data_IF_353621423018
#
_entry.id   IF_353621423018
#
_cell.length_a   1.000
_cell.length_b   1.000
_cell.length_c   1.000
_cell.angle_alpha   90.00
_cell.angle_beta   90.00
_cell.angle_gamma   90.00
#
_symmetry.space_group_name_H-M   'P 1'
#
loop_
_entity.id
_entity.type
_entity.pdbx_description
1 polymer ?
#
# COMPACT_ATOMS: atom_id res chain seq x y z
N UNK A 1 6.58 -9.47 3.97
CA UNK A 1 6.37 -8.13 4.66
C UNK A 1 6.99 -7.10 3.56
N UNK A 2 6.80 -5.96 3.15
CA UNK A 2 7.25 -4.86 2.05
C UNK A 2 7.33 -3.42 2.46
N UNK A 3 8.27 -3.14 1.19
CA UNK A 3 8.12 -1.44 1.88
C UNK A 3 8.06 -0.89 0.40
N UNK A 4 7.17 0.06 0.25
CA UNK A 4 6.47 1.11 -0.77
C UNK A 4 6.93 1.92 -0.40
N UNK A 5 7.24 2.53 -2.19
CA UNK A 5 7.76 3.96 -2.19
C UNK A 5 6.51 4.78 -3.42
N UNK A 6 6.78 6.08 -3.41
CA UNK A 6 6.13 6.94 -4.30
C UNK A 6 7.15 7.63 -5.42
N UNK A 7 6.73 7.66 -6.39
CA UNK A 7 7.65 8.42 -7.17
C UNK A 7 7.47 9.83 -6.91
N UNK A 8 8.42 10.83 -6.76
CA UNK A 8 8.21 12.01 -6.46
C UNK A 8 8.31 13.08 -7.82
N UNK A 9 7.44 13.56 -8.75
CA UNK A 9 8.04 13.80 -10.16
C UNK A 9 8.77 15.31 -10.30
N UNK A 10 8.41 16.29 -9.24
CA UNK A 10 9.15 17.36 -9.05
C UNK A 10 10.66 16.85 -8.71
N UNK A 11 10.49 16.31 -7.29
CA UNK A 11 12.34 16.18 -7.39
C UNK A 11 12.60 14.63 -7.98
N UNK A 12 12.42 14.23 -9.25
CA UNK A 12 12.78 13.19 -10.00
C UNK A 12 12.99 12.28 -9.38
N UNK A 13 12.52 11.17 -7.85
CA UNK A 13 12.85 10.69 -6.85
C UNK A 13 12.24 10.36 -6.64
N UNK A 14 12.42 8.38 -5.92
CA UNK A 14 11.88 7.79 -5.23
C UNK A 14 11.68 7.92 -3.29
N UNK A 15 10.61 8.29 -3.27
CA UNK A 15 10.55 8.79 -1.39
C UNK A 15 9.90 7.60 -1.08
N UNK A 16 10.48 6.99 0.03
CA UNK A 16 9.61 5.89 1.06
C UNK A 16 8.07 6.59 0.86
N UNK A 17 6.80 5.12 1.41
CA UNK A 17 5.52 5.60 1.78
C UNK A 17 5.44 4.98 2.94
N UNK A 18 5.91 3.52 3.42
CA UNK A 18 5.62 2.65 4.24
C UNK A 18 5.72 1.56 4.23
N UNK A 19 6.71 0.86 5.69
CA UNK A 19 7.14 -0.17 5.43
C UNK A 19 5.73 -1.33 6.24
N UNK A 20 5.70 -2.27 5.99
CA UNK A 20 4.65 -3.02 6.74
C UNK A 20 4.27 -4.34 5.83
N UNK A 21 3.23 -5.16 6.14
CA UNK A 21 2.57 -6.14 5.52
C UNK A 21 1.52 -5.41 4.39
N UNK A 22 1.82 -6.27 3.29
CA UNK A 22 0.89 -6.46 2.19
C UNK A 22 -0.28 -7.26 1.98
N UNK A 23 -1.43 -6.98 1.68
CA UNK A 23 -2.36 -8.15 1.72
C UNK A 23 -3.38 -8.17 0.36
N UNK A 24 -3.61 -9.25 -0.67
CA UNK A 24 -4.65 -9.20 -1.13
C UNK A 24 -6.04 -9.10 -0.91
N UNK A 25 -7.36 -8.49 -0.39
CA UNK A 25 -8.48 -8.76 -0.65
C UNK A 25 -9.51 -8.65 -1.17
N UNK A 26 -10.10 -10.12 -1.16
CA UNK A 26 -11.32 -10.25 -2.14
C UNK A 26 -12.92 -9.75 -1.32
N UNK A 27 -13.21 -9.20 -2.11
CA UNK A 27 -14.76 -8.39 -1.80
C UNK A 27 -15.69 -9.73 -1.56
N UNK A 28 -16.63 -9.77 -0.88
CA UNK A 28 -16.80 -11.38 -0.90
C UNK A 28 -18.46 -10.93 -1.84
N UNK A 29 -19.17 -9.74 -2.12
CA UNK A 29 -20.20 -9.82 -2.90
C UNK A 29 -19.31 -9.78 -4.31
N UNK A 30 -18.91 -8.48 -4.84
CA UNK A 30 -18.04 -8.47 -5.97
C UNK A 30 -17.36 -8.82 -6.48
N UNK A 31 -16.79 -9.35 -5.66
CA UNK A 31 -15.20 -10.64 -6.08
C UNK A 31 -14.54 -9.73 -6.79
N UNK A 32 -13.93 -8.63 -6.80
CA UNK A 32 -13.05 -7.86 -7.18
C UNK A 32 -11.95 -7.80 -5.78
N UNK A 33 -10.65 -7.77 -6.42
CA UNK A 33 -9.34 -8.10 -4.89
C UNK A 33 -8.88 -6.98 -5.10
N UNK A 34 -8.87 -6.23 -3.90
CA UNK A 34 -7.79 -5.07 -3.53
C UNK A 34 -5.98 -5.53 -3.02
N UNK A 35 -5.46 -4.88 -3.37
CA UNK A 35 -4.02 -4.57 -2.77
C UNK A 35 -4.46 -3.48 -1.32
N UNK A 36 -4.08 -3.72 -0.10
CA UNK A 36 -4.01 -3.34 0.96
C UNK A 36 -2.97 -3.01 1.62
N UNK A 37 -2.23 -2.24 2.02
CA UNK A 37 -0.88 -1.70 3.07
C UNK A 37 -1.24 -1.03 4.08
N UNK A 38 -0.62 -1.63 4.89
CA UNK A 38 -0.25 -0.80 6.55
C UNK A 38 0.70 -1.21 7.04
N UNK A 39 1.10 0.03 7.80
CA UNK A 39 2.54 0.50 8.48
C UNK A 39 2.31 -0.53 9.75
N UNK A 40 3.94 -0.82 10.25
CA UNK A 40 4.31 -2.51 11.07
C UNK A 40 3.45 -1.67 12.40
N UNK A 41 4.22 -0.32 12.59
CA UNK A 41 3.61 0.04 13.91
C UNK A 41 2.48 1.07 14.18
N UNK A 42 2.05 1.75 13.55
CA UNK A 42 0.82 2.67 13.57
C UNK A 42 0.00 2.16 13.10
N UNK A 43 -0.11 1.15 12.29
CA UNK A 43 -1.58 0.00 11.07
C UNK A 43 -1.80 1.45 10.19
N UNK A 44 -1.54 2.65 9.99
CA UNK A 44 -2.12 3.68 9.18
C UNK A 44 -1.72 2.54 7.73
N UNK A 45 -3.15 2.95 6.74
CA UNK A 45 -2.91 2.76 5.83
C UNK A 45 -1.91 3.45 4.71
N UNK A 46 -1.30 2.99 3.79
CA UNK A 46 -0.22 3.32 3.19
C UNK A 46 -0.48 2.97 1.69
N UNK A 47 -1.52 2.35 1.54
CA UNK A 47 -1.97 1.96 -0.04
C UNK A 47 -3.19 1.17 0.15
N UNK A 48 -4.48 1.39 -0.60
CA UNK A 48 -5.54 1.14 -0.83
C UNK A 48 -5.95 1.07 -2.36
N UNK A 49 -5.76 -0.05 -3.22
CA UNK A 49 -6.17 0.56 -4.67
C UNK A 49 -6.62 -1.32 -5.21
N UNK A 50 -8.21 -0.84 -5.90
CA UNK A 50 -8.33 -1.70 -6.53
C UNK A 50 -8.25 -2.89 -7.64
#
# INVERSE_FOLDING_TARGET
>A
KAKLYRFDKEGNQWKERGVGSVKLLKHKETGKVRLVMRQSKTLKICANHL
#
